data_IF_146183129047
#
_entry.id   IF_146183129047
#
_cell.length_a   1.000
_cell.length_b   1.000
_cell.length_c   1.000
_cell.angle_alpha   90.00
_cell.angle_beta   90.00
_cell.angle_gamma   90.00
#
_symmetry.space_group_name_H-M   'P 1'
#
loop_
_entity.id
_entity.type
_entity.pdbx_description
1 polymer ?
#
# COMPACT_ATOMS: atom_id res chain seq x y z
N UNK A 1 -26.63 72.13 38.59
CA UNK A 1 -27.35 71.01 37.40
C UNK A 1 -25.75 70.51 37.02
N UNK A 2 -25.44 69.29 37.37
CA UNK A 2 -25.81 68.05 36.10
C UNK A 2 -25.91 68.87 35.15
N UNK A 3 -24.51 67.42 34.05
CA UNK A 3 -25.28 66.48 33.51
C UNK A 3 -24.05 66.50 32.43
N UNK A 4 -23.05 65.08 32.40
CA UNK A 4 -22.58 64.31 31.82
C UNK A 4 -22.13 64.19 30.33
N UNK A 5 -21.18 63.45 29.75
CA UNK A 5 -20.76 62.71 29.20
C UNK A 5 -19.71 62.63 28.35
N UNK A 6 -18.97 61.38 28.57
CA UNK A 6 -17.57 60.74 27.79
C UNK A 6 -16.44 60.03 28.74
N UNK A 7 -17.14 58.69 29.58
CA UNK A 7 -17.29 57.80 28.46
C UNK A 7 -15.77 57.16 28.15
N UNK A 8 -14.59 57.06 28.46
CA UNK A 8 -14.30 55.56 28.82
C UNK A 8 -14.33 55.11 27.34
N UNK A 9 -13.35 55.28 26.91
CA UNK A 9 -13.07 54.72 25.20
C UNK A 9 -10.96 54.42 25.08
N UNK A 10 -10.24 54.05 26.25
CA UNK A 10 -9.17 53.81 25.78
C UNK A 10 -8.84 52.51 26.99
N UNK A 11 -9.53 51.67 27.29
CA UNK A 11 -9.92 50.55 28.79
C UNK A 11 -9.99 49.38 27.61
N UNK A 12 -9.17 48.76 26.89
CA UNK A 12 -9.57 47.52 25.95
C UNK A 12 -8.12 47.56 24.64
N UNK A 13 -7.00 47.72 24.94
CA UNK A 13 -6.18 47.54 24.08
C UNK A 13 -4.87 46.90 24.66
N UNK A 14 -5.46 46.06 25.48
CA UNK A 14 -4.79 44.58 25.76
C UNK A 14 -5.19 43.59 25.14
N UNK A 15 -3.70 42.74 24.30
CA UNK A 15 -3.83 41.75 23.80
C UNK A 15 -3.66 41.98 22.20
N UNK A 16 -2.22 41.74 22.01
CA UNK A 16 -1.39 40.94 21.23
C UNK A 16 -0.61 41.71 20.91
N UNK A 17 0.82 41.33 20.81
CA UNK A 17 2.37 41.69 20.84
C UNK A 17 2.05 42.15 19.10
N UNK A 18 2.61 43.02 18.74
CA UNK A 18 3.10 42.88 17.40
C UNK A 18 3.60 41.92 16.63
N UNK A 19 3.09 40.75 15.79
CA UNK A 19 3.26 39.56 15.10
C UNK A 19 5.04 39.22 15.10
N UNK A 20 6.10 40.30 15.31
CA UNK A 20 6.85 40.49 15.03
C UNK A 20 7.83 40.40 16.45
N UNK A 21 7.66 40.84 17.59
CA UNK A 21 7.31 40.56 18.71
C UNK A 21 7.78 39.09 19.60
N UNK A 22 6.46 39.23 19.07
CA UNK A 22 5.90 37.16 18.90
C UNK A 22 7.01 35.87 18.74
N UNK A 23 7.39 36.22 17.13
CA UNK A 23 8.22 35.19 16.66
C UNK A 23 9.91 35.66 17.01
N UNK A 24 10.13 37.05 17.23
CA UNK A 24 11.71 37.35 18.44
C UNK A 24 11.41 36.20 19.43
N UNK A 25 10.68 36.65 20.24
CA UNK A 25 10.48 35.97 21.82
C UNK A 25 10.98 34.50 21.65
N UNK A 26 9.96 33.57 20.44
CA UNK A 26 9.71 32.84 20.34
C UNK A 26 11.01 31.53 20.06
N UNK A 27 11.72 32.79 19.25
CA UNK A 27 13.14 32.36 18.42
C UNK A 27 14.04 32.26 19.51
N UNK A 28 13.92 33.20 20.44
CA UNK A 28 14.72 33.54 21.88
C UNK A 28 14.63 32.10 22.89
N UNK A 29 13.61 31.82 22.97
CA UNK A 29 13.14 30.78 23.83
C UNK A 29 13.48 29.11 23.20
N UNK A 30 13.59 29.26 22.02
CA UNK A 30 13.75 28.38 21.10
C UNK A 30 15.12 27.57 21.21
N UNK A 31 16.27 29.17 21.04
CA UNK A 31 17.64 28.67 21.10
C UNK A 31 18.05 28.42 23.01
N UNK A 32 17.45 29.64 23.92
CA UNK A 32 17.39 28.82 25.00
C UNK A 32 17.61 27.57 25.47
N UNK A 33 16.36 26.93 24.79
CA UNK A 33 15.66 25.95 25.44
C UNK A 33 17.13 24.35 24.65
N UNK A 34 17.57 24.78 23.49
CA UNK A 34 18.06 24.52 22.78
C UNK A 34 20.36 24.34 23.13
N UNK A 35 20.24 25.59 23.67
CA UNK A 35 21.37 25.94 25.11
C UNK A 35 21.81 25.20 25.65
N UNK A 36 20.87 24.79 26.55
CA UNK A 36 20.13 24.32 28.04
C UNK A 36 19.68 22.99 28.06
N UNK A 37 19.59 22.32 26.87
CA UNK A 37 19.68 20.78 26.36
C UNK A 37 21.21 20.27 26.00
N UNK A 38 22.11 21.02 25.04
CA UNK A 38 23.20 21.03 25.05
C UNK A 38 24.21 20.81 26.35
N UNK A 39 23.68 21.85 27.30
CA UNK A 39 24.53 21.98 28.66
C UNK A 39 24.49 20.77 29.21
N UNK A 40 23.21 20.45 29.35
CA UNK A 40 22.49 19.23 30.05
C UNK A 40 23.75 17.76 29.38
N UNK A 41 23.43 18.01 27.92
CA UNK A 41 24.10 16.63 27.76
C UNK A 41 25.56 16.91 27.87
N UNK A 42 26.11 17.76 27.75
CA UNK A 42 27.58 18.31 27.98
C UNK A 42 28.23 17.67 29.46
N UNK A 43 27.40 18.01 30.74
CA UNK A 43 27.18 17.51 31.81
C UNK A 43 27.35 16.14 32.18
N UNK A 44 26.24 15.79 31.13
CA UNK A 44 26.07 13.87 31.63
C UNK A 44 27.31 13.24 31.17
N UNK A 45 28.09 13.88 29.39
CA UNK A 45 29.38 13.44 29.58
C UNK A 45 30.41 13.56 30.47
N UNK A 46 30.60 14.71 31.18
CA UNK A 46 31.77 14.73 32.06
C UNK A 46 31.40 13.31 33.15
N UNK A 47 30.08 13.79 33.41
CA UNK A 47 29.52 12.84 34.72
C UNK A 47 29.68 11.45 34.45
N UNK A 48 29.93 10.86 33.12
CA UNK A 48 30.13 9.52 32.86
C UNK A 48 31.23 9.29 32.56
N UNK A 49 32.42 10.51 32.05
CA UNK A 49 33.40 10.14 32.09
C UNK A 49 34.40 10.07 33.11
N UNK A 50 33.80 10.69 34.40
CA UNK A 50 34.20 10.69 35.81
C UNK A 50 34.05 9.56 36.27
N UNK A 51 32.80 8.94 36.19
CA UNK A 51 32.27 7.56 36.67
C UNK A 51 33.64 6.47 36.07
N UNK A 52 33.81 6.50 34.69
CA UNK A 52 34.12 5.58 34.21
C UNK A 52 36.07 5.92 34.50
N UNK A 53 36.58 7.14 34.59
CA UNK A 53 37.79 7.09 35.28
C UNK A 53 37.81 6.85 37.05
N UNK A 54 36.74 6.73 37.63
CA UNK A 54 36.37 6.41 39.11
C UNK A 54 36.92 4.87 39.01
N UNK A 55 36.23 4.42 37.93
CA UNK A 55 35.52 2.86 38.34
C UNK A 55 37.21 2.16 37.49
N UNK A 56 38.08 2.94 36.73
CA UNK A 56 39.08 3.05 36.25
C UNK A 56 40.31 2.80 37.11
N UNK A 57 40.60 3.76 38.00
CA UNK A 57 41.75 4.14 39.06
C UNK A 57 41.05 3.70 40.79
N UNK A 58 39.98 3.15 40.62
CA UNK A 58 39.64 2.41 41.94
C UNK A 58 39.92 1.28 41.54
N UNK A 59 40.35 0.56 40.05
CA UNK A 59 40.84 -0.43 40.08
C UNK A 59 42.81 -0.50 40.26
N UNK A 60 43.10 -0.56 41.66
CA UNK A 60 44.15 -0.79 42.41
C UNK A 60 45.36 -1.82 41.06
N UNK A 61 46.67 -1.19 40.88
CA UNK A 61 47.22 -1.98 40.28
C UNK A 61 48.10 -3.19 41.07
N UNK A 62 47.84 -3.04 42.63
CA UNK A 62 48.25 -4.21 42.54
C UNK A 62 47.75 -5.27 43.69
N UNK A 63 47.03 -6.12 42.92
CA UNK A 63 46.94 -7.93 43.26
C UNK A 63 47.22 -7.81 41.84
N UNK A 64 47.95 -9.00 41.25
CA UNK A 64 48.51 -10.22 40.35
C UNK A 64 46.89 -10.05 39.82
N UNK A 65 46.30 -10.01 38.35
CA UNK A 65 45.45 -10.71 38.12
C UNK A 65 45.24 -12.49 38.29
N UNK A 66 44.55 -12.00 39.44
CA UNK A 66 43.99 -13.14 40.16
C UNK A 66 42.82 -12.95 38.56
N UNK A 67 42.67 -13.83 37.17
CA UNK A 67 42.17 -14.44 36.69
C UNK A 67 41.83 -15.50 37.62
N UNK A 68 40.49 -14.69 37.68
CA UNK A 68 39.20 -15.79 38.40
C UNK A 68 39.27 -16.73 36.78
N UNK A 69 39.67 -18.19 37.43
CA UNK A 69 39.54 -18.97 35.81
C UNK A 69 38.53 -18.87 35.10
N UNK A 70 38.65 -17.81 34.88
CA UNK A 70 37.76 -18.18 33.36
C UNK A 70 38.81 -18.59 32.43
N UNK A 71 37.77 -20.15 32.37
CA UNK A 71 39.08 -21.39 31.44
C UNK A 71 39.04 -20.80 30.25
N UNK A 72 38.98 -21.85 29.39
CA UNK A 72 39.15 -21.28 27.79
C UNK A 72 37.87 -20.45 27.12
N UNK A 73 37.12 -20.07 27.89
CA UNK A 73 36.19 -19.03 27.81
C UNK A 73 35.91 -18.11 28.71
N UNK A 74 36.07 -16.62 28.89
CA UNK A 74 35.45 -15.42 29.78
C UNK A 74 33.82 -15.62 29.28
N UNK A 75 33.12 -15.34 31.02
CA UNK A 75 32.06 -15.11 31.00
C UNK A 75 31.36 -13.87 29.89
N UNK A 76 32.37 -12.70 29.77
CA UNK A 76 32.15 -11.47 28.94
C UNK A 76 32.09 -11.80 27.51
N UNK A 77 33.39 -13.43 27.01
CA UNK A 77 32.65 -13.51 25.83
C UNK A 77 31.88 -14.41 25.26
N UNK A 78 31.00 -15.19 26.48
CA UNK A 78 29.88 -15.66 26.29
C UNK A 78 28.86 -15.11 26.18
N UNK A 79 28.30 -13.93 26.96
CA UNK A 79 27.63 -12.63 27.19
C UNK A 79 27.17 -12.11 25.94
N UNK A 80 28.47 -11.75 24.55
CA UNK A 80 28.37 -11.13 23.86
C UNK A 80 27.82 -11.95 22.63
N UNK A 81 28.32 -13.45 22.75
CA UNK A 81 27.69 -14.39 21.64
C UNK A 81 26.13 -14.26 22.13
N UNK A 82 25.63 -14.67 23.19
CA UNK A 82 24.22 -14.65 23.82
C UNK A 82 23.82 -13.42 23.12
N UNK A 83 24.35 -11.94 23.24
CA UNK A 83 23.34 -10.93 23.03
C UNK A 83 23.73 -10.86 21.45
N UNK A 84 24.47 -11.04 20.84
CA UNK A 84 24.28 -11.75 19.26
C UNK A 84 23.33 -12.34 18.67
N UNK A 85 23.42 -13.33 19.16
CA UNK A 85 22.26 -14.72 18.97
C UNK A 85 21.12 -14.50 18.81
N UNK A 86 20.72 -13.79 20.42
CA UNK A 86 19.54 -13.15 20.42
C UNK A 86 19.08 -12.42 19.83
N UNK A 87 19.92 -11.23 19.41
CA UNK A 87 19.59 -10.59 18.44
C UNK A 87 18.98 -11.21 17.30
N UNK A 88 20.13 -11.76 16.73
CA UNK A 88 19.44 -12.30 15.14
C UNK A 88 17.96 -13.07 15.09
N UNK A 89 17.78 -13.73 16.79
CA UNK A 89 16.41 -14.79 16.68
C UNK A 89 15.20 -13.52 16.74
N UNK A 90 15.74 -12.66 17.39
CA UNK A 90 14.56 -11.49 17.62
C UNK A 90 13.97 -11.10 16.08
N UNK A 91 15.52 -10.69 15.76
CA UNK A 91 14.76 -9.82 13.80
C UNK A 91 14.75 -11.25 13.34
N UNK A 92 15.52 -12.15 13.02
CA UNK A 92 14.39 -13.30 12.67
C UNK A 92 13.19 -13.82 12.36
N UNK A 93 13.01 -13.49 13.69
CA UNK A 93 10.89 -13.58 14.52
C UNK A 93 10.51 -12.91 13.74
N UNK A 94 10.78 -10.99 14.12
CA UNK A 94 10.05 -10.26 13.34
C UNK A 94 10.06 -10.21 11.99
N UNK A 95 11.02 -10.73 10.94
CA UNK A 95 11.11 -10.89 9.61
C UNK A 95 10.19 -11.88 9.40
N UNK A 96 10.07 -13.60 9.99
CA UNK A 96 8.90 -14.41 9.50
C UNK A 96 7.77 -13.90 10.01
N UNK A 97 7.49 -13.07 11.08
CA UNK A 97 6.08 -12.85 11.39
C UNK A 97 5.53 -11.89 10.51
N UNK A 98 6.37 -11.36 9.83
CA UNK A 98 6.15 -10.43 8.86
C UNK A 98 5.46 -10.88 7.66
N UNK A 99 6.31 -12.04 7.18
CA UNK A 99 5.72 -12.83 5.67
C UNK A 99 5.31 -13.31 6.02
N UNK A 100 4.77 -14.07 7.50
CA UNK A 100 3.51 -14.74 7.93
C UNK A 100 2.10 -13.94 7.74
N UNK A 101 2.47 -12.77 7.75
CA UNK A 101 1.07 -11.78 7.82
C UNK A 101 0.65 -11.55 6.78
N UNK A 102 1.69 -11.22 5.94
CA UNK A 102 1.64 -10.91 4.31
C UNK A 102 1.29 -12.03 3.63
N UNK A 103 1.58 -13.61 3.41
CA UNK A 103 0.83 -14.43 3.37
C UNK A 103 -0.55 -14.45 3.21
N UNK A 104 -0.94 -14.74 5.01
CA UNK A 104 -1.79 -14.11 5.55
C UNK A 104 -3.27 -13.24 4.72
N UNK A 105 -2.72 -11.99 4.52
CA UNK A 105 -3.51 -11.18 3.76
C UNK A 105 -3.49 -11.39 2.41
N UNK A 106 -2.61 -12.09 1.85
CA UNK A 106 -2.96 -12.57 0.58
C UNK A 106 -3.74 -13.59 0.34
N UNK A 107 -3.75 -14.41 1.28
CA UNK A 107 -5.06 -15.65 1.05
C UNK A 107 -5.98 -15.14 1.82
N UNK A 108 -6.19 -14.26 2.34
CA UNK A 108 -7.65 -13.58 2.74
C UNK A 108 -7.87 -13.43 1.65
N UNK A 109 -7.34 -12.32 1.20
CA UNK A 109 -7.58 -11.65 -0.36
C UNK A 109 -8.16 -12.97 -1.36
N UNK A 110 -7.12 -13.65 -2.09
CA UNK A 110 -7.69 -14.56 -2.50
C UNK A 110 -8.83 -15.52 -2.66
N UNK A 111 -9.00 -15.57 -0.74
CA UNK A 111 -10.44 -16.16 -0.73
C UNK A 111 -11.83 -15.15 -1.01
N UNK A 112 -11.40 -14.54 -0.72
CA UNK A 112 -12.80 -13.44 -1.20
C UNK A 112 -12.50 -13.23 -2.72
N UNK A 113 -11.68 -13.15 -3.34
CA UNK A 113 -11.37 -13.39 -4.96
C UNK A 113 -11.80 -14.03 -5.68
N UNK A 114 -12.18 -15.36 -5.21
CA UNK A 114 -12.96 -16.53 -5.60
C UNK A 114 -13.95 -16.71 -4.89
N UNK A 115 -14.44 -16.21 -3.99
CA UNK A 115 -16.13 -16.21 -3.84
C UNK A 115 -16.93 -15.42 -4.83
N UNK A 116 -15.74 -14.00 -4.96
CA UNK A 116 -16.37 -12.72 -5.75
C UNK A 116 -16.82 -13.53 -7.04
N UNK A 117 -15.95 -14.47 -7.36
CA UNK A 117 -15.52 -14.03 -9.11
C UNK A 117 -16.32 -15.69 -9.17
N UNK A 118 -16.43 -16.72 -8.60
CA UNK A 118 -17.20 -17.69 -8.66
C UNK A 118 -18.18 -17.64 -8.44
N UNK A 119 -19.06 -17.81 -9.48
CA UNK A 119 -20.41 -17.58 -9.22
C UNK A 119 -21.09 -18.63 -8.75
N UNK A 120 -22.30 -18.76 -8.27
CA UNK A 120 -23.30 -20.21 -7.74
C UNK A 120 -23.83 -20.55 -9.42
N UNK A 121 -23.66 -22.05 -9.77
CA UNK A 121 -24.39 -22.37 -10.87
C UNK A 121 -25.80 -22.39 -11.63
N UNK A 122 -25.99 -20.98 -11.54
CA UNK A 122 -27.35 -20.43 -11.58
C UNK A 122 -26.70 -19.33 -12.64
N UNK A 123 -26.94 -19.08 -14.41
CA UNK A 123 -27.06 -19.32 -15.46
C UNK A 123 -26.64 -19.42 -16.37
N UNK A 124 -27.20 -20.21 -17.39
CA UNK A 124 -26.97 -20.81 -18.81
C UNK A 124 -26.39 -19.67 -19.67
N UNK A 125 -26.51 -18.27 -19.32
CA UNK A 125 -26.34 -16.80 -19.72
C UNK A 125 -25.21 -16.54 -19.99
N UNK A 126 -24.65 -16.91 -21.42
CA UNK A 126 -24.11 -16.24 -22.53
C UNK A 126 -22.61 -15.51 -21.83
N UNK A 127 -21.78 -16.66 -22.04
CA UNK A 127 -20.38 -16.38 -22.06
C UNK A 127 -19.75 -15.26 -21.81
N UNK A 128 -18.83 -15.07 -21.05
CA UNK A 128 -17.97 -13.98 -20.55
C UNK A 128 -18.33 -13.21 -19.22
N UNK A 129 -18.33 -13.55 -18.08
CA UNK A 129 -18.07 -13.56 -17.07
C UNK A 129 -17.26 -11.81 -16.59
N UNK A 130 -17.87 -10.82 -16.30
CA UNK A 130 -17.01 -9.71 -15.69
C UNK A 130 -16.32 -10.02 -14.16
N UNK A 131 -15.17 -10.21 -14.45
CA UNK A 131 -14.35 -10.41 -13.32
C UNK A 131 -13.60 -9.58 -12.72
N UNK A 132 -13.99 -9.33 -11.53
CA UNK A 132 -13.26 -8.26 -10.38
C UNK A 132 -11.56 -8.55 -10.12
N UNK A 133 -10.78 -8.16 -10.18
CA UNK A 133 -9.45 -7.87 -9.38
C UNK A 133 -9.28 -7.35 -8.64
N UNK A 134 -8.46 -7.95 -7.39
CA UNK A 134 -8.35 -7.32 -5.98
C UNK A 134 -7.26 -6.02 -6.04
N UNK A 135 -7.23 -5.19 -5.26
CA UNK A 135 -6.67 -3.95 -5.69
C UNK A 135 -5.12 -4.44 -5.07
N UNK A 136 -4.75 -5.37 -4.29
CA UNK A 136 -3.79 -5.81 -3.60
C UNK A 136 -2.74 -6.27 -4.97
N UNK A 137 -1.62 -5.65 -5.85
CA UNK A 137 -0.70 -6.31 -6.47
C UNK A 137 -0.74 -7.54 -6.61
N UNK A 138 -0.37 -8.37 -5.36
CA UNK A 138 0.34 -10.03 -5.64
C UNK A 138 -0.72 -10.62 -5.77
N UNK A 139 -2.37 -10.48 -5.06
CA UNK A 139 -3.41 -11.00 -5.43
C UNK A 139 -3.82 -11.02 -6.71
N UNK A 140 -3.83 -9.19 -7.42
CA UNK A 140 -4.32 -9.04 -8.75
C UNK A 140 -3.75 -10.43 -9.70
N UNK A 141 -2.31 -10.48 -9.27
CA UNK A 141 -1.47 -11.36 -10.41
C UNK A 141 -1.83 -12.59 -10.67
N UNK A 142 -1.74 -13.23 -9.40
CA UNK A 142 -2.59 -14.44 -9.09
C UNK A 142 -3.70 -14.82 -9.99
N UNK A 143 -4.85 -13.79 -9.18
CA UNK A 143 -6.06 -13.17 -10.00
C UNK A 143 -6.10 -13.66 -11.27
N UNK A 144 -5.23 -13.13 -11.86
CA UNK A 144 -5.02 -12.97 -13.15
C UNK A 144 -5.04 -14.29 -14.36
N UNK A 145 -4.05 -14.91 -13.24
CA UNK A 145 -3.28 -16.26 -13.74
C UNK A 145 -4.48 -17.58 -13.53
N UNK A 146 -4.76 -17.48 -12.08
CA UNK A 146 -6.07 -18.21 -12.13
C UNK A 146 -7.12 -17.66 -13.33
N UNK A 147 -7.93 -16.86 -13.72
CA UNK A 147 -8.46 -16.76 -14.86
C UNK A 147 -8.44 -17.10 -15.95
N UNK A 148 -6.98 -16.85 -16.48
CA UNK A 148 -6.45 -17.05 -17.08
C UNK A 148 -6.53 -19.13 -17.57
N UNK A 149 -6.05 -19.55 -16.64
CA UNK A 149 -6.08 -20.40 -16.84
C UNK A 149 -7.69 -21.45 -16.39
N UNK A 150 -8.67 -20.51 -16.00
CA UNK A 150 -10.15 -21.13 -16.19
C UNK A 150 -10.65 -20.64 -17.13
N UNK A 151 -10.43 -19.77 -17.84
CA UNK A 151 -10.60 -19.78 -19.30
C UNK A 151 -10.47 -20.57 -20.10
N UNK A 152 -9.01 -20.94 -20.16
CA UNK A 152 -8.45 -22.07 -21.06
C UNK A 152 -8.77 -23.48 -20.88
N UNK A 153 -9.02 -23.86 -18.98
CA UNK A 153 -9.58 -25.22 -19.11
C UNK A 153 -11.34 -24.98 -19.61
N UNK A 154 -12.20 -24.14 -19.30
CA UNK A 154 -13.68 -24.18 -19.34
C UNK A 154 -13.76 -23.59 -20.83
N UNK A 155 -12.92 -23.74 -21.75
CA UNK A 155 -12.84 -22.74 -22.89
C UNK A 155 -14.08 -24.01 -24.08
N UNK A 156 -14.34 -25.40 -24.07
CA UNK A 156 -15.10 -26.27 -24.74
C UNK A 156 -16.93 -25.55 -24.35
N UNK A 157 -17.00 -25.26 -23.41
CA UNK A 157 -18.54 -24.72 -23.27
C UNK A 157 -18.69 -23.45 -23.91
N UNK A 158 -17.84 -22.23 -23.73
CA UNK A 158 -18.70 -21.24 -24.30
C UNK A 158 -18.35 -20.92 -25.83
N UNK A 159 -17.32 -21.93 -26.03
CA UNK A 159 -16.85 -22.26 -27.45
C UNK A 159 -17.87 -23.08 -28.00
N UNK A 160 -18.76 -24.09 -27.46
CA UNK A 160 -19.54 -24.88 -28.31
C UNK A 160 -21.36 -24.18 -28.12
N UNK A 161 -21.42 -22.87 -27.63
CA UNK A 161 -22.06 -22.03 -27.32
C UNK A 161 -21.97 -20.84 -28.89
N UNK A 162 -20.42 -21.02 -29.75
CA UNK A 162 -20.11 -20.10 -30.79
C UNK A 162 -21.54 -21.19 -31.93
N UNK A 163 -22.13 -20.08 -32.83
CA UNK A 163 -22.55 -20.62 -33.89
C UNK A 163 -21.31 -21.24 -34.89
N UNK A 164 -21.89 -22.32 -35.32
CA UNK A 164 -21.11 -23.62 -36.21
C UNK A 164 -21.24 -23.23 -37.40
N UNK A 165 -20.19 -22.07 -37.32
CA UNK A 165 -19.88 -20.76 -38.94
C UNK A 165 -18.77 -21.56 -39.50
N UNK A 166 -18.71 -21.38 -40.86
CA UNK A 166 -17.38 -22.08 -42.01
C UNK A 166 -16.65 -21.11 -41.51
N UNK A 167 -15.27 -21.44 -41.55
CA UNK A 167 -14.20 -20.67 -42.12
C UNK A 167 -14.30 -19.32 -42.69
N UNK A 168 -15.00 -19.69 -43.88
CA UNK A 168 -14.87 -18.63 -45.30
C UNK A 168 -16.17 -17.90 -45.07
N UNK A 169 -16.93 -18.17 -43.80
CA UNK A 169 -18.00 -17.10 -43.62
C UNK A 169 -17.66 -15.95 -42.64
N UNK A 170 -18.07 -15.10 -42.75
CA UNK A 170 -17.50 -13.93 -41.89
C UNK A 170 -19.49 -13.43 -40.82
N UNK A 171 -19.14 -14.03 -39.95
CA UNK A 171 -20.16 -14.13 -38.86
C UNK A 171 -20.24 -12.75 -37.63
N UNK A 172 -21.84 -12.40 -37.89
CA UNK A 172 -22.21 -11.16 -36.58
C UNK A 172 -23.06 -11.66 -35.65
N UNK A 173 -23.03 -11.89 -34.39
CA UNK A 173 -24.07 -12.33 -33.32
C UNK A 173 -24.14 -11.11 -32.15
N UNK A 174 -25.19 -10.49 -31.87
CA UNK A 174 -25.61 -9.57 -31.04
C UNK A 174 -26.73 -10.22 -29.88
N UNK A 175 -26.44 -10.40 -28.86
CA UNK A 175 -27.15 -10.78 -27.72
C UNK A 175 -27.53 -9.54 -27.01
N UNK A 176 -28.76 -9.18 -26.95
CA UNK A 176 -29.76 -8.21 -26.15
C UNK A 176 -29.99 -8.69 -25.03
N UNK A 177 -29.56 -8.62 -24.02
CA UNK A 177 -30.15 -8.59 -22.56
C UNK A 177 -30.72 -7.01 -22.10
N UNK A 178 -32.24 -7.74 -21.88
CA UNK A 178 -33.00 -6.36 -21.71
C UNK A 178 -33.36 -6.81 -20.21
N UNK A 179 -33.05 -5.82 -19.38
CA UNK A 179 -33.07 -5.72 -18.08
C UNK A 179 -34.83 -5.22 -17.59
N UNK A 180 -35.08 -5.75 -17.02
CA UNK A 180 -36.77 -5.46 -16.80
C UNK A 180 -37.02 -4.44 -15.42
N UNK A 181 -36.17 -4.01 -15.11
CA UNK A 181 -36.12 -2.57 -13.85
C UNK A 181 -35.85 -1.46 -14.65
N UNK A 182 -35.33 -0.91 -15.53
CA UNK A 182 -34.96 0.17 -15.63
C UNK A 182 -33.71 0.43 -15.89
N UNK A 183 -32.47 -1.16 -15.62
CA UNK A 183 -30.81 -1.33 -15.70
C UNK A 183 -30.50 -0.96 -16.98
N UNK A 184 -29.31 -0.35 -17.27
CA UNK A 184 -28.72 -0.19 -18.95
C UNK A 184 -28.63 -1.82 -19.79
N UNK A 185 -29.66 -1.35 -20.61
CA UNK A 185 -29.34 -2.56 -21.48
C UNK A 185 -27.99 -3.04 -21.71
N UNK A 186 -27.67 -4.55 -21.43
CA UNK A 186 -26.71 -5.04 -21.90
C UNK A 186 -26.13 -5.77 -23.08
N UNK A 187 -25.47 -5.24 -23.87
CA UNK A 187 -25.86 -5.55 -25.50
C UNK A 187 -24.07 -6.57 -25.33
N UNK A 188 -23.73 -7.72 -26.15
CA UNK A 188 -23.02 -8.42 -25.98
C UNK A 188 -22.57 -8.64 -27.61
N UNK A 189 -22.13 -7.95 -28.06
CA UNK A 189 -21.62 -8.19 -29.84
C UNK A 189 -20.83 -8.86 -29.75
N UNK A 190 -20.81 -9.99 -31.18
CA UNK A 190 -19.65 -11.53 -30.95
C UNK A 190 -19.38 -10.93 -32.42
N UNK A 191 -18.17 -10.97 -32.77
CA UNK A 191 -18.02 -10.95 -34.10
C UNK A 191 -16.76 -11.85 -34.90
N UNK A 192 -16.62 -12.85 -36.02
CA UNK A 192 -15.79 -13.78 -36.21
C UNK A 192 -15.81 -13.89 -38.26
N UNK A 193 -14.06 -13.04 -38.38
CA UNK A 193 -13.75 -12.85 -39.48
C UNK A 193 -12.40 -13.17 -39.87
N UNK A 194 -12.12 -13.34 -40.89
CA UNK A 194 -10.76 -13.77 -41.53
C UNK A 194 -10.08 -12.62 -41.48
N UNK A 195 -8.96 -12.38 -40.48
CA UNK A 195 -8.11 -11.29 -40.70
C UNK A 195 -7.00 -11.80 -41.72
N UNK A 196 -6.58 -11.10 -42.74
CA UNK A 196 -5.09 -11.24 -43.85
C UNK A 196 -3.90 -10.72 -42.86
N UNK A 197 -3.12 -11.50 -42.69
CA UNK A 197 -1.70 -11.07 -42.20
C UNK A 197 -1.08 -12.03 -41.20
N UNK A 198 -0.33 -11.14 -40.80
CA UNK A 198 0.22 -11.62 -39.47
C UNK A 198 -0.22 -11.01 -38.20
N UNK A 199 0.03 -12.37 -36.85
CA UNK A 199 -0.21 -11.32 -35.49
C UNK A 199 0.02 -10.58 -34.84
N UNK A 200 1.16 -10.45 -35.16
CA UNK A 200 1.74 -9.08 -35.41
C UNK A 200 1.13 -7.88 -35.46
N UNK A 201 0.37 -8.07 -37.05
CA UNK A 201 -0.10 -6.77 -37.67
C UNK A 201 -2.12 -6.75 -36.99
N UNK A 202 -2.69 -7.82 -36.62
CA UNK A 202 -3.62 -7.67 -35.72
C UNK A 202 -3.19 -7.06 -34.12
N UNK A 203 -1.86 -7.74 -33.35
CA UNK A 203 -2.18 -7.05 -32.53
C UNK A 203 -1.56 -5.54 -32.24
N UNK A 204 -1.23 -4.74 -33.68
CA UNK A 204 -0.83 -3.31 -33.55
C UNK A 204 -2.51 -2.61 -34.35
N UNK A 205 -2.95 -3.56 -34.46
CA UNK A 205 -4.44 -2.99 -35.08
C UNK A 205 -5.75 -2.88 -34.01
N UNK A 206 -5.21 -3.56 -32.63
CA UNK A 206 -5.87 -3.98 -31.71
C UNK A 206 -5.22 -2.90 -30.73
N UNK A 207 -3.97 -2.63 -30.84
CA UNK A 207 -3.18 -1.61 -30.24
C UNK A 207 -4.19 -0.30 -30.29
N UNK A 208 -3.72 0.19 -31.74
CA UNK A 208 -4.00 1.44 -32.63
C UNK A 208 -5.92 1.91 -32.07
N UNK A 209 -6.42 0.83 -32.12
CA UNK A 209 -7.95 0.78 -32.42
C UNK A 209 -8.68 0.97 -30.86
N UNK A 210 -7.87 -0.11 -30.10
CA UNK A 210 -8.48 0.51 -28.50
C UNK A 210 -8.45 1.90 -27.64
N UNK A 211 -7.69 3.09 -28.67
CA UNK A 211 -7.75 4.33 -28.15
C UNK A 211 -9.56 4.97 -28.79
N UNK A 212 -9.48 4.37 -29.84
CA UNK A 212 -10.74 4.40 -30.22
C UNK A 212 -12.04 3.97 -30.12
N UNK A 213 -12.12 2.93 -29.59
CA UNK A 213 -13.26 2.01 -28.84
C UNK A 213 -13.47 2.84 -27.49
N UNK A 214 -12.37 3.19 -26.89
CA UNK A 214 -12.69 4.20 -25.21
C UNK A 214 -13.17 5.51 -26.20
N UNK A 215 -12.80 6.46 -27.13
CA UNK A 215 -13.74 7.15 -27.53
C UNK A 215 -15.44 7.22 -27.87
N UNK A 216 -15.69 6.22 -28.46
CA UNK A 216 -17.05 5.47 -28.59
C UNK A 216 -17.79 5.19 -27.86
N UNK A 217 -17.32 4.75 -26.24
CA UNK A 217 -18.11 5.10 -25.54
C UNK A 217 -18.53 6.44 -24.80
N UNK A 218 -17.45 6.82 -24.91
CA UNK A 218 -17.72 8.22 -24.43
C UNK A 218 -18.26 9.45 -24.89
N UNK A 219 -18.91 9.10 -26.11
CA UNK A 219 -19.60 9.17 -27.17
C UNK A 219 -21.50 9.48 -26.82
N UNK A 220 -21.66 8.01 -26.79
CA UNK A 220 -22.55 7.27 -25.79
C UNK A 220 -23.03 7.77 -25.13
N UNK A 221 -22.04 7.90 -23.73
CA UNK A 221 -22.52 8.13 -22.89
C UNK A 221 -22.92 9.79 -22.34
N UNK A 222 -22.57 10.44 -23.64
CA UNK A 222 -22.95 11.53 -23.27
C UNK A 222 -24.29 12.42 -24.26
N UNK A 223 -24.24 11.41 -24.97
CA UNK A 223 -25.89 11.83 -26.12
C UNK A 223 -27.25 11.12 -25.35
N UNK A 224 -27.00 10.47 -24.21
CA UNK A 224 -28.28 9.83 -23.55
C UNK A 224 -28.67 11.19 -22.12
N UNK A 225 -28.20 11.86 -22.07
CA UNK A 225 -28.15 12.69 -21.41
C UNK A 225 -29.04 14.55 -21.76
N UNK A 226 -29.69 14.19 -22.76
CA UNK A 226 -30.65 15.31 -23.32
C UNK A 226 -31.82 15.18 -23.87
#
# INVERSE_FOLDING_TARGET
MSSKGGASMYENADKIPPRRQYFREKQREYRRKMIADVATFKAQCVHLQSVLVRLQTGRSPSVVPRKASDGPLSWHSIAIVFKREAHRVLTDRQSLVTQTQELQSLTKAMQRFVVTNIQPPMSRSNAWQNATLAADPSARNLGKEWLTQQMYHNMHEPFALLPAVRLDEDSFHIDVQMSDDGEPIMDVERVQFLLPGTVQMFRRLIECNMWQAKLYKSVQTASTDS
#
